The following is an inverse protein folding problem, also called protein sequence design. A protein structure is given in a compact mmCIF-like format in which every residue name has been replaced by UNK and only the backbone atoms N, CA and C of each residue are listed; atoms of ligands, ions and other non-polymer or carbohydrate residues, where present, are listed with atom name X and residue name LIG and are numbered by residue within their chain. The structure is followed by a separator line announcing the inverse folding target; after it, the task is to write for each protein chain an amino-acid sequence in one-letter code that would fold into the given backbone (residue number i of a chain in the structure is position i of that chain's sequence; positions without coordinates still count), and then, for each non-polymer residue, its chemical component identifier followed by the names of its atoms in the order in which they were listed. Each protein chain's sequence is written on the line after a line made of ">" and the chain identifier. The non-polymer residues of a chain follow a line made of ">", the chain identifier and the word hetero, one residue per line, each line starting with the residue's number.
data_IF_627200841390
#
_entry.id   IF_627200841390
#
_cell.length_a   1.000
_cell.length_b   1.000
_cell.length_c   1.000
_cell.angle_alpha   90.00
_cell.angle_beta   90.00
_cell.angle_gamma   90.00
#
_symmetry.space_group_name_H-M   'P 1'
#
loop_
_entity.id
_entity.type
_entity.pdbx_description
1 polymer ?
#
# COMPACT_ATOMS: atom_id res chain seq x y z
N UNK A 1 -2.92 -12.76 6.94
CA UNK A 1 -3.57 -12.62 5.78
C UNK A 1 -4.98 -12.89 5.86
N UNK A 2 -5.86 -12.41 4.68
CA UNK A 2 -7.45 -12.37 4.99
C UNK A 2 -7.88 -13.95 4.21
N UNK A 3 -9.17 -14.27 4.08
CA UNK A 3 -9.52 -15.43 3.68
C UNK A 3 -8.98 -15.07 2.15
N UNK A 4 -8.92 -16.22 1.46
CA UNK A 4 -8.32 -16.25 -0.36
C UNK A 4 -10.11 -15.53 -0.78
N UNK A 5 -11.27 -16.00 0.00
CA UNK A 5 -12.37 -15.50 -0.71
C UNK A 5 -12.73 -14.38 -0.66
N UNK A 6 -12.37 -13.15 0.51
CA UNK A 6 -12.35 -11.93 0.43
C UNK A 6 -11.06 -11.25 0.02
N UNK A 7 -10.35 -11.98 -0.79
CA UNK A 7 -8.46 -11.23 -1.56
C UNK A 7 -9.72 -11.30 -2.99
N UNK A 8 -10.55 -12.39 -3.27
CA UNK A 8 -10.93 -12.68 -4.81
C UNK A 8 -12.15 -11.94 -4.39
N UNK A 9 -12.81 -10.91 -3.40
CA UNK A 9 -13.95 -10.12 -3.68
C UNK A 9 -13.72 -9.09 -3.91
N UNK A 10 -12.35 -8.70 -3.08
CA UNK A 10 -11.99 -6.37 -3.35
C UNK A 10 -10.63 -6.97 -3.14
N UNK A 11 -10.23 -5.09 -3.69
CA UNK A 11 -9.15 -5.11 -3.47
C UNK A 11 -8.53 -3.86 -3.70
N UNK A 12 -7.77 -3.24 -2.61
CA UNK A 12 -7.46 -1.87 -2.41
C UNK A 12 -7.54 -1.07 -3.42
N UNK A 13 -8.21 0.30 -3.74
CA UNK A 13 -7.91 1.04 -4.65
C UNK A 13 -6.77 2.17 -4.04
N UNK A 14 -7.39 2.67 -2.67
CA UNK A 14 -6.38 3.81 -2.31
C UNK A 14 -6.87 4.29 -0.59
N UNK A 15 -6.14 4.79 0.07
CA UNK A 15 -6.15 5.10 1.73
C UNK A 15 -6.09 6.64 1.17
N UNK A 16 -7.23 7.14 2.13
CA UNK A 16 -7.31 8.44 2.10
C UNK A 16 -7.04 8.49 3.60
N UNK A 17 -5.97 9.25 3.88
CA UNK A 17 -5.35 9.94 4.99
C UNK A 17 -5.06 11.19 5.29
N UNK A 18 -5.37 11.73 6.72
CA UNK A 18 -5.23 12.93 7.07
C UNK A 18 -3.49 13.47 7.32
N UNK A 19 -3.41 14.52 7.73
CA UNK A 19 -1.82 14.39 8.25
C UNK A 19 -1.18 14.07 9.41
N UNK A 20 -2.23 13.66 10.20
CA UNK A 20 -1.57 12.64 11.25
C UNK A 20 -1.04 11.28 10.98
N UNK A 21 -1.55 10.85 9.45
CA UNK A 21 -1.39 9.35 8.78
C UNK A 21 -2.77 8.33 9.78
N UNK A 22 -3.48 8.52 10.86
CA UNK A 22 -4.02 7.81 11.76
C UNK A 22 -5.23 7.99 11.29
N UNK A 23 -6.22 6.94 11.23
CA UNK A 23 -7.67 6.97 11.29
C UNK A 23 -8.30 7.43 9.85
N UNK A 24 -7.32 6.81 9.24
CA UNK A 24 -7.98 6.82 7.78
C UNK A 24 -8.59 6.09 6.97
N UNK A 25 -9.27 6.54 5.76
CA UNK A 25 -10.28 5.87 4.79
C UNK A 25 -9.83 5.28 4.29
N UNK A 26 -10.25 3.69 3.85
CA UNK A 26 -9.62 2.90 2.75
C UNK A 26 -10.81 2.46 1.95
N UNK A 27 -10.42 2.61 0.52
CA UNK A 27 -11.57 2.54 -0.45
C UNK A 27 -11.09 1.44 -1.15
N UNK A 28 -12.25 0.55 -0.89
CA UNK A 28 -12.02 -1.16 -1.87
C UNK A 28 -12.81 -0.81 -2.94
N UNK A 29 -12.22 -1.83 -4.13
CA UNK A 29 -13.60 -2.11 -5.15
C UNK A 29 -13.94 -3.42 -4.68
N UNK A 30 -14.97 -3.46 -5.19
CA UNK A 30 -15.89 -5.12 -4.37
C UNK A 30 -16.30 -5.21 -5.89
N UNK A 31 -16.18 -6.79 -6.39
CA UNK A 31 -16.66 -7.35 -7.19
C UNK A 31 -18.04 -7.34 -7.30
N UNK A 32 -19.03 -6.80 -8.15
CA UNK A 32 -20.81 -7.06 -8.32
C UNK A 32 -21.50 -8.21 -8.05
N UNK A 33 -22.14 -8.52 -6.75
CA UNK A 33 -22.27 -9.56 -6.43
C UNK A 33 -22.12 -10.20 -4.94
N UNK A 34 -20.92 -9.45 -4.47
CA UNK A 34 -20.37 -10.00 -3.44
C UNK A 34 -19.99 -8.60 -2.32
N UNK A 35 -20.82 -7.64 -2.34
CA UNK A 35 -20.97 -6.61 -1.42
C UNK A 35 -20.94 -6.84 -0.11
N UNK A 36 -22.06 -7.70 0.06
CA UNK A 36 -22.46 -8.28 1.44
C UNK A 36 -21.45 -9.01 2.09
N UNK A 37 -20.88 -9.78 1.49
CA UNK A 37 -19.30 -10.49 1.81
C UNK A 37 -18.43 -9.75 2.65
N UNK A 38 -18.10 -8.85 1.49
CA UNK A 38 -17.05 -7.47 2.14
C UNK A 38 -17.76 -6.67 3.53
N UNK A 39 -18.49 -6.66 3.50
CA UNK A 39 -19.45 -5.94 4.32
C UNK A 39 -19.30 -6.27 5.48
N UNK A 40 -19.72 -7.65 5.67
CA UNK A 40 -19.76 -8.18 6.99
C UNK A 40 -17.80 -8.22 7.67
N UNK A 41 -17.16 -8.61 6.38
CA UNK A 41 -15.98 -8.87 6.98
C UNK A 41 -15.30 -7.34 7.11
N UNK A 42 -15.63 -6.50 7.03
CA UNK A 42 -14.95 -4.62 7.41
C UNK A 42 -14.65 -4.80 8.06
N UNK A 43 -14.96 -5.39 9.34
CA UNK A 43 -14.14 -5.11 11.10
C UNK A 43 -12.93 -5.78 11.02
N UNK A 44 -13.17 -7.70 10.05
CA UNK A 44 -11.85 -7.93 10.45
C UNK A 44 -10.15 -7.27 9.40
N UNK A 45 -10.73 -6.49 8.29
CA UNK A 45 -9.92 -6.01 7.82
C UNK A 45 -9.11 -4.98 8.23
N UNK A 46 -9.78 -4.29 9.09
CA UNK A 46 -9.89 -3.03 9.73
C UNK A 46 -8.66 -3.46 10.96
N UNK A 47 -9.02 -4.18 11.45
CA UNK A 47 -8.27 -5.03 12.59
C UNK A 47 -6.95 -5.81 12.58
N UNK A 48 -7.11 -6.78 11.03
CA UNK A 48 -5.47 -6.91 10.33
C UNK A 48 -5.00 -5.89 9.82
N UNK A 49 -5.39 -4.98 9.10
CA UNK A 49 -4.22 -3.36 9.07
C UNK A 49 -3.98 -2.75 10.02
N UNK A 50 -4.74 -2.13 11.11
CA UNK A 50 -4.65 -1.58 12.49
C UNK A 50 -3.14 -2.79 13.14
N UNK A 51 -3.66 -4.06 13.27
CA UNK A 51 -2.41 -5.18 13.73
C UNK A 51 -1.14 -4.91 13.20
N UNK A 52 -0.97 -5.17 11.60
CA UNK A 52 0.06 -4.95 11.05
C UNK A 52 0.98 -3.95 11.11
N UNK A 53 -0.07 -2.74 10.88
CA UNK A 53 0.89 -1.47 11.56
C UNK A 53 1.17 -1.43 13.21
N UNK A 54 0.41 -1.52 13.79
CA UNK A 54 0.84 -1.38 15.70
C UNK A 54 -0.10 -0.09 16.22
N UNK A 55 -0.67 0.47 14.89
CA UNK A 55 -1.77 1.74 15.52
C UNK A 55 -2.90 1.84 14.86
N UNK A 56 -3.63 2.67 15.04
CA UNK A 56 -5.26 2.51 14.45
C UNK A 56 -5.17 3.37 13.09
N UNK A 57 -4.29 2.86 11.70
CA UNK A 57 -3.83 3.53 10.51
C UNK A 57 -5.57 3.49 9.89
N UNK A 58 -6.45 2.52 9.47
CA UNK A 58 -7.53 2.65 9.38
C UNK A 58 -8.77 2.75 9.91
N UNK A 59 -9.47 3.37 10.01
CA UNK A 59 -10.93 3.84 10.78
C UNK A 59 -11.95 3.08 10.10
N UNK A 60 -12.16 3.62 8.78
CA UNK A 60 -13.43 3.50 7.74
C UNK A 60 -12.83 2.37 6.60
N UNK A 61 -13.55 1.73 6.27
CA UNK A 61 -13.73 1.44 4.89
C UNK A 61 -14.84 1.62 3.53
N UNK A 62 -14.73 2.10 2.59
CA UNK A 62 -15.64 2.74 1.48
C UNK A 62 -15.78 1.65 0.44
N UNK A 63 -16.40 1.49 0.29
CA UNK A 63 -17.05 0.56 -0.58
C UNK A 63 -16.73 1.00 -2.11
N UNK A 64 -16.61 0.34 -3.21
CA UNK A 64 -17.16 0.99 -4.70
C UNK A 64 -17.46 -0.46 -5.63
N UNK A 65 -18.28 -0.31 -6.17
CA UNK A 65 -18.80 -1.77 -6.81
C UNK A 65 -18.32 -1.38 -7.83
N UNK A 66 -17.33 -2.52 -8.78
CA UNK A 66 -17.13 -2.66 -10.12
C UNK A 66 -17.73 -4.22 -10.78
N UNK A 67 -17.98 -4.07 -11.90
CA UNK A 67 -18.45 -4.95 -12.97
C UNK A 67 -17.41 -5.91 -13.39
N UNK A 68 -16.12 -5.57 -13.48
CA UNK A 68 -15.27 -6.25 -14.12
C UNK A 68 -13.79 -5.93 -13.06
N UNK A 69 -13.21 -6.89 -12.94
CA UNK A 69 -11.65 -6.79 -12.09
C UNK A 69 -10.63 -5.92 -12.86
N UNK A 70 -10.36 -5.09 -12.85
CA UNK A 70 -9.10 -4.83 -13.47
C UNK A 70 -8.16 -5.89 -13.30
N UNK A 71 -7.46 -6.23 -13.85
CA UNK A 71 -6.43 -7.56 -14.23
C UNK A 71 -5.20 -6.03 -13.85
N UNK A 72 -4.52 -6.12 -12.49
CA UNK A 72 -3.75 -5.49 -12.43
C UNK A 72 -2.70 -6.02 -13.29
N UNK A 73 -2.59 -5.08 -14.29
CA UNK A 73 -0.89 -5.06 -15.39
C UNK A 73 -0.02 -4.78 -14.14
N UNK A 74 0.63 -5.81 -14.81
CA UNK A 74 2.27 -5.84 -13.36
C UNK A 74 3.08 -4.77 -14.38
N UNK A 75 2.66 -3.42 -13.63
CA UNK A 75 3.54 -2.33 -13.76
C UNK A 75 4.95 -2.94 -13.34
N UNK A 76 5.87 -2.75 -14.73
CA UNK A 76 7.26 -3.32 -14.78
C UNK A 76 8.25 -1.85 -13.95
N UNK A 77 8.29 -1.95 -12.97
CA UNK A 77 8.81 -0.82 -12.29
C UNK A 77 10.30 -0.25 -13.46
N UNK A 78 10.99 0.99 -13.69
CA UNK A 78 11.56 1.20 -14.63
C UNK A 78 13.23 1.06 -13.66
N UNK A 79 14.00 0.34 -14.00
CA UNK A 79 15.39 0.24 -13.35
C UNK A 79 15.87 1.63 -13.55
N UNK A 80 16.32 1.24 -12.52
CA UNK A 80 17.40 2.93 -12.14
C UNK A 80 18.55 2.84 -13.44
N UNK A 81 19.04 3.42 -13.69
CA UNK A 81 19.68 4.13 -15.46
C UNK A 81 21.55 4.02 -14.47
N UNK A 82 21.13 5.61 -13.42
CA UNK A 82 22.37 5.93 -13.36
C UNK A 82 22.83 6.08 -11.72
N UNK A 83 22.98 5.04 -11.16
CA UNK A 83 23.09 4.68 -9.87
C UNK A 83 24.80 5.48 -8.95
N UNK A 84 25.06 5.91 -9.62
CA UNK A 84 26.31 6.49 -9.37
C UNK A 84 26.13 7.92 -9.15
N UNK A 85 25.39 8.74 -10.05
CA UNK A 85 24.89 9.76 -10.06
C UNK A 85 24.12 9.99 -8.65
N UNK A 86 23.24 9.18 -8.18
CA UNK A 86 22.04 9.09 -7.09
C UNK A 86 23.17 8.81 -5.91
N UNK A 87 24.10 7.89 -6.02
CA UNK A 87 25.30 7.84 -4.66
C UNK A 87 25.77 9.03 -4.48
N UNK A 88 26.09 9.83 -5.25
CA UNK A 88 27.20 10.96 -5.12
C UNK A 88 26.35 12.15 -4.75
N UNK A 89 24.80 12.54 -5.28
CA UNK A 89 23.71 12.93 -4.82
C UNK A 89 23.62 13.22 -2.82
N UNK A 90 23.09 11.62 -2.73
CA UNK A 90 22.62 11.00 -0.92
C UNK A 90 24.17 11.25 -0.30
N UNK A 91 25.83 11.03 -0.93
CA UNK A 91 27.16 11.92 -0.05
C UNK A 91 26.95 12.88 0.08
N UNK A 92 26.35 14.02 -0.91
CA UNK A 92 26.11 15.43 -0.58
C UNK A 92 25.31 15.73 0.59
N UNK A 93 24.70 14.59 0.85
CA UNK A 93 23.84 15.57 1.91
C UNK A 93 23.99 15.52 3.34
N UNK A 94 24.14 16.64 4.05
CA UNK A 94 24.45 17.02 5.23
C UNK A 94 23.71 16.37 6.39
N UNK A 95 22.56 16.11 6.32
CA UNK A 95 21.24 15.32 7.34
C UNK A 95 21.61 14.04 7.52
N UNK A 96 21.91 13.41 8.49
CA UNK A 96 22.82 12.11 8.83
C UNK A 96 21.36 11.47 8.92
N UNK A 97 20.29 11.90 9.23
CA UNK A 97 19.09 10.52 9.27
C UNK A 97 18.29 10.61 8.21
N UNK A 98 18.42 11.73 7.09
CA UNK A 98 18.00 12.06 5.90
C UNK A 98 18.82 11.09 5.06
N UNK A 99 19.77 10.96 4.79
CA UNK A 99 20.99 10.48 4.27
C UNK A 99 20.89 9.37 4.27
N UNK A 100 20.70 8.09 5.68
CA UNK A 100 20.34 7.05 6.01
C UNK A 100 19.23 6.49 5.67
N UNK A 101 18.04 7.08 5.87
CA UNK A 101 16.64 6.69 5.08
C UNK A 101 16.65 6.66 3.73
N UNK A 102 18.15 7.55 2.77
CA UNK A 102 17.71 7.58 1.43
C UNK A 102 18.72 6.74 1.23
N UNK A 103 19.48 5.46 1.65
CA UNK A 103 20.36 4.66 1.33
C UNK A 103 18.94 3.37 2.01
N UNK A 104 18.44 3.53 2.57
CA UNK A 104 17.54 2.21 3.25
C UNK A 104 16.68 2.34 2.12
N UNK A 105 16.38 3.09 2.10
CA UNK A 105 15.24 3.02 0.79
C UNK A 105 15.60 2.76 -0.52
N UNK A 106 16.99 3.00 -0.99
CA UNK A 106 17.55 2.54 -2.42
C UNK A 106 18.03 1.26 -2.34
N UNK A 107 18.60 0.98 -1.24
CA UNK A 107 18.34 -0.58 -1.22
C UNK A 107 17.74 -1.70 -0.83
N UNK A 108 16.10 -0.96 -0.36
CA UNK A 108 15.05 -1.79 -1.06
C UNK A 108 14.20 -1.87 -2.00
N UNK A 109 14.75 -0.69 -2.68
CA UNK A 109 14.03 -0.30 -4.21
C UNK A 109 14.93 -1.40 -5.47
N UNK A 110 16.00 -1.98 -5.02
CA UNK A 110 17.23 -2.51 -5.78
C UNK A 110 16.81 -3.98 -5.40
N UNK A 111 16.40 -4.49 -4.59
CA UNK A 111 16.17 -5.79 -3.86
C UNK A 111 14.59 -6.11 -4.95
N UNK A 112 13.66 -5.06 -4.59
CA UNK A 112 12.69 -5.34 -5.07
C UNK A 112 12.36 -5.62 -6.73
N UNK A 113 13.40 -4.96 -7.54
CA UNK A 113 13.40 -5.13 -8.97
C UNK A 113 14.62 -6.39 -9.49
N UNK A 114 15.44 -7.11 -8.69
CA UNK A 114 15.62 -8.46 -8.74
C UNK A 114 15.04 -9.28 -8.72
#
# INVERSE_FOLDING_TARGET
>A
MVSKNISDACYPIKIKMGKDMKEGTLVLNVTHGKEMEVEYEKSKIIDKINSFFGYNCIKKISLKIVEEKIVEESKILPKIKDFKKIDERIKSVNDSQLKSSLISFLKAYNEKNK
#
